data_IF_725819051347
#
_entry.id   IF_725819051347
#
_cell.length_a   1.000
_cell.length_b   1.000
_cell.length_c   1.000
_cell.angle_alpha   90.00
_cell.angle_beta   90.00
_cell.angle_gamma   90.00
#
_symmetry.space_group_name_H-M   'P 1'
#
loop_
_entity.id
_entity.type
_entity.pdbx_description
1 polymer ?
#
# COMPACT_ATOMS: atom_id res chain seq x y z
N UNK A 1 -12.34 -2.01 -12.63
CA UNK A 1 -12.01 -1.38 -13.39
C UNK A 1 -10.40 -1.41 -13.25
N UNK A 2 -9.46 -1.46 -14.35
CA UNK A 2 -8.18 -1.78 -13.83
C UNK A 2 -7.62 -0.64 -13.31
N UNK A 3 -6.63 -0.82 -12.09
CA UNK A 3 -5.83 0.18 -11.73
C UNK A 3 -5.21 0.49 -12.47
N UNK A 4 -5.35 2.26 -12.13
CA UNK A 4 -4.57 3.19 -13.23
C UNK A 4 -3.15 2.98 -12.61
N UNK A 5 -2.57 3.91 -14.22
CA UNK A 5 -1.06 4.34 -13.92
C UNK A 5 -0.71 4.90 -12.71
N UNK A 6 -1.73 5.82 -13.12
CA UNK A 6 -1.41 6.93 -11.26
C UNK A 6 -1.10 5.92 -9.92
N UNK A 7 -2.16 5.44 -10.07
CA UNK A 7 -2.54 3.88 -8.78
C UNK A 7 -1.37 3.49 -8.47
N UNK A 8 -0.63 2.75 -9.47
CA UNK A 8 0.26 2.05 -9.73
C UNK A 8 1.65 2.35 -9.54
N UNK A 9 1.97 3.86 -9.51
CA UNK A 9 3.08 4.44 -9.44
C UNK A 9 2.61 4.95 -8.03
N UNK A 10 1.52 5.37 -7.50
CA UNK A 10 1.39 6.05 -6.10
C UNK A 10 1.38 4.51 -4.99
N UNK A 11 1.54 3.27 -5.62
CA UNK A 11 1.52 2.46 -4.56
C UNK A 11 2.33 1.78 -4.60
N UNK A 12 3.48 2.48 -5.34
CA UNK A 12 4.98 1.76 -6.13
C UNK A 12 5.61 2.86 -5.01
N UNK A 13 5.68 3.82 -5.48
CA UNK A 13 5.75 5.07 -4.57
C UNK A 13 5.89 4.69 -2.64
N UNK A 14 4.50 4.69 -1.91
CA UNK A 14 4.57 4.06 -0.99
C UNK A 14 5.44 3.12 -0.55
N UNK A 15 5.53 1.60 -1.43
CA UNK A 15 6.49 0.84 -0.85
C UNK A 15 8.41 1.26 -0.80
N UNK A 16 8.33 1.96 -1.74
CA UNK A 16 9.53 2.72 -1.83
C UNK A 16 9.82 3.38 -0.74
N UNK A 17 8.92 4.37 -0.37
CA UNK A 17 9.17 5.20 0.77
C UNK A 17 9.27 4.24 2.19
N UNK A 18 8.27 3.58 2.73
CA UNK A 18 7.95 3.14 3.87
C UNK A 18 9.30 1.91 4.02
N UNK A 19 10.08 1.75 2.94
CA UNK A 19 11.52 0.68 2.64
C UNK A 19 12.54 1.62 3.23
N UNK A 20 12.62 2.87 2.55
CA UNK A 20 13.35 3.91 2.47
C UNK A 20 13.10 4.31 4.47
N UNK A 21 12.07 4.53 4.87
CA UNK A 21 12.06 5.46 6.21
C UNK A 21 12.89 4.41 7.25
N UNK A 22 12.12 3.21 6.98
CA UNK A 22 13.10 1.77 7.69
C UNK A 22 14.15 1.70 7.66
N UNK A 23 14.83 2.08 6.46
CA UNK A 23 16.72 1.89 6.11
C UNK A 23 17.15 3.30 6.63
N UNK A 24 16.52 4.46 6.58
CA UNK A 24 17.20 5.56 7.02
C UNK A 24 16.85 5.58 8.57
N UNK A 25 15.82 5.22 9.38
CA UNK A 25 15.69 4.66 10.79
C UNK A 25 16.57 3.98 11.11
N UNK A 26 16.95 2.85 10.88
CA UNK A 26 18.09 1.78 11.56
C UNK A 26 19.55 2.99 11.02
N UNK A 27 19.84 3.33 9.48
CA UNK A 27 21.07 3.47 9.44
C UNK A 27 21.67 5.31 9.90
N UNK A 28 20.63 5.51 10.45
CA UNK A 28 20.96 7.28 10.77
C UNK A 28 20.25 7.00 12.56
N UNK A 29 20.76 6.98 13.66
CA UNK A 29 19.92 6.95 14.84
C UNK A 29 19.20 8.57 15.49
N UNK A 30 19.90 9.71 14.59
CA UNK A 30 19.72 11.05 14.41
C UNK A 30 18.31 11.88 14.59
N UNK A 31 17.80 10.50 13.42
CA UNK A 31 16.35 10.80 12.80
C UNK A 31 15.36 10.10 13.63
N UNK A 32 15.78 9.89 14.66
CA UNK A 32 14.75 9.38 15.89
C UNK A 32 14.75 10.67 16.99
N UNK A 33 15.54 11.87 16.60
CA UNK A 33 15.05 12.99 17.53
C UNK A 33 13.30 13.75 17.29
N UNK A 34 12.55 13.61 18.34
CA UNK A 34 11.15 13.67 18.40
C UNK A 34 10.83 15.16 16.95
N UNK A 35 11.13 15.34 16.47
CA UNK A 35 11.00 16.87 15.38
C UNK A 35 11.18 16.20 14.14
N UNK A 36 12.71 15.16 13.52
CA UNK A 36 12.22 14.92 12.25
C UNK A 36 11.60 13.33 12.12
N UNK A 37 11.24 13.06 13.35
CA UNK A 37 10.57 11.48 13.23
C UNK A 37 8.95 11.59 13.07
N UNK A 38 8.56 12.92 14.05
CA UNK A 38 7.10 13.03 13.80
C UNK A 38 6.72 13.36 12.45
N UNK A 39 7.37 14.48 11.38
CA UNK A 39 7.48 14.91 10.34
C UNK A 39 7.64 13.08 9.54
N UNK A 40 8.49 12.79 9.84
CA UNK A 40 8.39 11.58 8.90
C UNK A 40 7.59 10.36 9.09
N UNK A 41 7.18 10.39 10.51
CA UNK A 41 5.87 9.50 10.98
C UNK A 41 4.47 9.94 10.15
N UNK A 42 4.50 11.11 10.02
CA UNK A 42 3.37 12.23 9.36
C UNK A 42 3.08 11.74 7.81
N UNK A 43 4.05 11.67 7.66
CA UNK A 43 4.77 11.52 5.89
C UNK A 43 4.87 10.07 5.79
N UNK A 44 4.55 8.93 6.45
CA UNK A 44 4.59 7.81 6.14
C UNK A 44 3.08 7.21 6.32
N UNK A 45 2.16 8.25 7.53
CA UNK A 45 0.77 8.20 7.57
C UNK A 45 -0.01 8.46 6.48
N UNK A 46 0.57 9.67 5.75
CA UNK A 46 -0.22 9.92 4.80
C UNK A 46 -0.17 9.39 3.17
N UNK A 47 0.81 8.80 3.18
CA UNK A 47 1.15 7.99 2.43
C UNK A 47 0.61 6.38 2.49
N UNK A 48 0.41 5.76 3.75
CA UNK A 48 -0.25 4.92 3.95
C UNK A 48 -1.97 4.60 3.75
N UNK A 49 -2.19 5.77 4.34
CA UNK A 49 -3.85 6.70 4.24
C UNK A 49 -3.89 6.32 2.51
N UNK A 50 -3.31 7.08 2.08
CA UNK A 50 -3.51 7.20 0.25
C UNK A 50 -3.10 5.46 -0.64
N UNK A 51 -2.14 4.54 0.27
CA UNK A 51 -1.95 3.33 -0.27
C UNK A 51 -3.73 2.55 0.01
N UNK A 52 -3.71 2.38 1.28
CA UNK A 52 -4.81 1.88 1.48
C UNK A 52 -6.38 1.97 0.87
N UNK A 53 -6.63 2.95 0.56
CA UNK A 53 -7.13 3.92 -0.26
C UNK A 53 -7.55 3.27 -1.66
N UNK A 54 -6.69 3.19 -2.66
CA UNK A 54 -5.96 2.74 -3.53
C UNK A 54 -5.91 1.16 -3.64
N UNK A 55 -5.90 0.61 -2.26
CA UNK A 55 -5.66 -1.07 -2.56
C UNK A 55 -7.51 -1.08 -2.50
N UNK A 56 -8.44 -0.58 -0.99
CA UNK A 56 -9.34 -0.74 -1.07
C UNK A 56 -10.24 -0.64 -2.30
N UNK A 57 -10.05 0.86 -2.69
CA UNK A 57 -10.93 1.14 -4.28
C UNK A 57 -10.63 -0.12 -5.19
N UNK A 58 -9.37 -0.66 -5.16
CA UNK A 58 -8.78 -2.10 -6.24
C UNK A 58 -10.05 -2.99 -5.92
N UNK A 59 -10.25 -3.41 -4.75
CA UNK A 59 -11.12 -4.71 -4.01
C UNK A 59 -12.66 -4.28 -4.57
N UNK A 60 -13.05 -3.06 -4.00
CA UNK A 60 -14.60 -2.77 -4.03
C UNK A 60 -14.82 -2.73 -6.22
N UNK A 61 -13.68 -1.86 -6.86
CA UNK A 61 -13.98 -1.93 -7.92
C UNK A 61 -13.78 -3.51 -8.75
N UNK A 62 -13.51 -4.36 -8.23
CA UNK A 62 -13.08 -5.48 -9.06
C UNK A 62 -14.33 -5.90 -9.42
N UNK A 63 -14.62 -6.58 -10.42
CA UNK A 63 -15.86 -7.11 -10.85
C UNK A 63 -15.69 -8.71 -10.78
N UNK A 64 -14.84 -9.00 -10.62
CA UNK A 64 -14.49 -10.83 -10.68
C UNK A 64 -14.25 -11.44 -8.78
N UNK A 65 -14.12 -10.41 -8.43
CA UNK A 65 -14.29 -11.08 -6.84
C UNK A 65 -16.13 -11.63 -6.59
N UNK A 66 -16.13 -12.85 -6.02
CA UNK A 66 -17.13 -13.32 -5.10
C UNK A 66 -16.92 -12.30 -3.83
N UNK A 67 -18.34 -12.15 -3.35
CA UNK A 67 -18.57 -10.80 -2.30
C UNK A 67 -17.76 -10.78 -1.06
N UNK A 68 -17.68 -12.55 -0.62
CA UNK A 68 -16.86 -13.23 0.40
C UNK A 68 -15.17 -13.14 0.51
N UNK A 69 -14.75 -13.25 -0.83
CA UNK A 69 -13.65 -13.18 -0.84
C UNK A 69 -12.89 -11.63 -0.79
N UNK A 70 -13.55 -10.55 -1.37
CA UNK A 70 -13.76 -9.05 -1.34
C UNK A 70 -13.64 -9.15 0.66
N UNK A 71 -14.45 -9.02 1.14
CA UNK A 71 -14.56 -8.84 2.92
C UNK A 71 -13.07 -9.87 3.19
N UNK A 72 -12.72 -10.70 2.84
CA UNK A 72 -11.34 -11.60 3.54
C UNK A 72 -10.67 -10.63 3.36
N UNK A 73 -10.34 -10.09 1.82
CA UNK A 73 -8.91 -9.59 1.66
C UNK A 73 -8.58 -8.10 2.35
N UNK A 74 -10.39 -7.14 2.46
CA UNK A 74 -10.32 -5.84 3.23
C UNK A 74 -9.93 -6.44 4.77
N UNK A 75 -10.48 -7.78 5.43
CA UNK A 75 -10.07 -7.76 6.76
C UNK A 75 -8.40 -8.49 6.73
N UNK A 76 -8.41 -8.93 6.03
CA UNK A 76 -6.28 -9.49 5.86
C UNK A 76 -5.65 -7.96 5.95
N UNK A 77 -6.05 -7.18 5.50
CA UNK A 77 -5.36 -5.78 4.85
C UNK A 77 -5.47 -4.90 6.13
N UNK A 78 -6.47 -4.76 6.48
CA UNK A 78 -6.78 -4.17 7.79
C UNK A 78 -6.11 -4.79 8.76
N UNK A 79 -6.33 -6.07 9.68
CA UNK A 79 -5.22 -7.00 10.54
C UNK A 79 -3.82 -6.77 10.21
N UNK A 80 -3.31 -7.46 8.79
CA UNK A 80 -1.78 -7.74 8.34
C UNK A 80 -1.48 -6.67 7.36
N UNK A 81 -1.28 -5.84 8.01
CA UNK A 81 -0.94 -4.49 6.86
C UNK A 81 0.04 -4.79 5.37
N UNK A 82 1.42 -5.73 5.69
CA UNK A 82 2.31 -6.38 4.49
C UNK A 82 1.24 -6.65 3.50
N UNK A 83 0.21 -7.57 4.21
CA UNK A 83 -0.78 -8.52 3.02
C UNK A 83 -1.07 -7.87 2.16
N UNK A 84 -0.94 -6.21 2.21
CA UNK A 84 -1.83 -5.29 1.28
C UNK A 84 -0.60 -5.43 -0.10
N UNK A 85 1.05 -6.08 0.26
CA UNK A 85 1.23 -6.20 -0.98
C UNK A 85 1.63 -7.21 -1.53
N UNK A 86 1.50 -8.01 -0.99
CA UNK A 86 1.05 -9.52 -1.54
C UNK A 86 -0.27 -9.65 -2.46
N UNK A 87 -1.38 -8.87 -1.71
CA UNK A 87 -2.56 -8.57 -2.87
C UNK A 87 -2.38 -7.83 -4.19
N UNK A 88 -1.42 -6.36 -3.60
CA UNK A 88 -0.75 -5.87 -4.91
C UNK A 88 -0.28 -6.19 -5.87
N UNK A 89 0.64 -7.63 -5.67
CA UNK A 89 1.80 -8.23 -6.42
C UNK A 89 1.08 -9.40 -7.38
N UNK A 90 -0.41 -9.74 -6.08
CA UNK A 90 -0.89 -11.09 -6.91
C UNK A 90 -2.16 -10.30 -8.03
N UNK A 91 -2.87 -9.63 -7.39
CA UNK A 91 -4.13 -9.13 -8.23
C UNK A 91 -4.05 -7.96 -8.08
N UNK A 92 -3.17 -6.47 -7.80
CA UNK A 92 -3.29 -5.11 -8.50
C UNK A 92 -2.27 -4.76 -9.52
N UNK A 93 -1.30 -5.52 -9.78
CA UNK A 93 -0.18 -5.35 -10.72
C UNK A 93 -0.38 -6.30 -12.32
N UNK A 94 -1.82 -7.19 -11.56
CA UNK A 94 -2.18 -7.94 -13.13
C UNK A 94 -2.56 -6.61 -14.06
N UNK A 95 -1.96 -6.83 -15.29
CA UNK A 95 -2.77 -6.17 -16.14
C UNK A 95 -3.63 -7.34 -16.81
N UNK A 96 -4.45 -7.30 -17.35
CA UNK A 96 -5.54 -8.01 -18.12
C UNK A 96 -4.60 -8.78 -19.55
N UNK A 97 -3.38 -9.66 -19.04
CA UNK A 97 -3.34 -10.33 -20.11
C UNK A 97 -4.14 -11.53 -20.57
N UNK A 98 -5.36 -11.43 -21.56
CA UNK A 98 -6.11 -11.81 -22.07
C UNK A 98 -5.70 -10.85 -23.16
N UNK A 99 -4.77 -11.32 -24.49
CA UNK A 99 -5.40 -12.23 -25.36
C UNK A 99 -6.30 -11.97 -26.03
#
# INVERSE_FOLDING_TARGET
>A
MPMTTFEKIYSLFSIFFVLGLAAALALNPELRQLKPMLILASTGFFINIGYMFVVLRNIMCKSNFRQKDKFFWIALILIIWPASIIYLILYGFQKNITS
#
